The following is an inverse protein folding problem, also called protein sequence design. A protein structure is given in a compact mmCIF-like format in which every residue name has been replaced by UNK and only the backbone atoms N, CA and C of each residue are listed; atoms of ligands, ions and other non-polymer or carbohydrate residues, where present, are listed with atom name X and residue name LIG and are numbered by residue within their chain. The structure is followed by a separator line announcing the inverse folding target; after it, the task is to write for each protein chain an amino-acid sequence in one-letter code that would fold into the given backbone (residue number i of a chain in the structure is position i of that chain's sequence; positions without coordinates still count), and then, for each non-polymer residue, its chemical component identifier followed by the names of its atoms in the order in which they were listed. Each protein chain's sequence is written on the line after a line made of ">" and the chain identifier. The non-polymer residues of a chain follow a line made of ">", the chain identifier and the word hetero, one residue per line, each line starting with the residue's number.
data_IF_214018874092
#
_entry.id   IF_214018874092
#
_cell.length_a   1.000
_cell.length_b   1.000
_cell.length_c   1.000
_cell.angle_alpha   90.00
_cell.angle_beta   90.00
_cell.angle_gamma   90.00
#
_symmetry.space_group_name_H-M   'P 1'
#
loop_
_entity.id
_entity.type
_entity.pdbx_description
1 polymer ?
#
# COMPACT_ATOMS: atom_id res chain seq x y z
N UNK A 1 10.55 21.35 -8.58
CA UNK A 1 11.14 20.90 -7.64
C UNK A 1 10.38 21.47 -5.92
N UNK A 2 10.43 22.31 -6.20
CA UNK A 2 9.97 23.50 -4.54
C UNK A 2 7.98 22.79 -4.17
N UNK A 3 7.11 22.25 -5.73
CA UNK A 3 6.13 21.69 -5.45
C UNK A 3 5.91 20.32 -4.87
N UNK A 4 6.88 19.32 -5.02
CA UNK A 4 7.55 17.97 -4.70
C UNK A 4 7.77 18.04 -3.33
N UNK A 5 8.40 18.95 -2.86
CA UNK A 5 9.30 18.83 -1.71
C UNK A 5 8.10 18.95 -0.58
N UNK A 6 7.08 20.74 -1.26
CA UNK A 6 6.10 20.51 -0.14
C UNK A 6 5.10 19.31 -0.20
N UNK A 7 4.78 18.58 -0.88
CA UNK A 7 3.85 17.64 -1.18
C UNK A 7 4.58 16.53 0.19
N UNK A 8 5.42 16.39 0.05
CA UNK A 8 6.58 15.32 0.84
C UNK A 8 6.55 15.68 2.41
N UNK A 9 6.77 17.20 2.78
CA UNK A 9 6.41 17.26 3.96
C UNK A 9 4.74 18.07 4.22
N UNK A 10 4.02 18.43 3.57
CA UNK A 10 2.56 18.43 4.17
C UNK A 10 1.69 17.64 3.95
N UNK A 11 1.74 16.67 2.55
CA UNK A 11 0.43 15.72 2.31
C UNK A 11 0.77 14.55 2.99
N UNK A 12 -0.27 14.54 3.78
CA UNK A 12 -0.18 13.58 5.03
C UNK A 12 -1.84 12.70 4.51
N UNK A 13 -2.18 13.09 4.52
CA UNK A 13 -3.57 12.73 4.28
C UNK A 13 -3.86 13.07 2.89
N UNK A 14 -4.64 11.48 1.96
CA UNK A 14 -5.47 11.48 0.63
C UNK A 14 -6.58 11.12 0.61
N UNK A 15 -7.42 11.75 0.20
CA UNK A 15 -8.79 12.09 -0.09
C UNK A 15 -8.83 10.76 -0.42
N UNK A 16 -10.22 9.28 -0.40
CA UNK A 16 -10.55 8.45 -1.13
C UNK A 16 -11.04 9.06 -2.48
N UNK A 17 -10.41 8.08 -3.46
CA UNK A 17 -11.06 8.65 -4.52
C UNK A 17 -12.64 8.45 -4.58
N UNK A 18 -13.70 9.34 -5.49
CA UNK A 18 -15.33 9.03 -5.43
C UNK A 18 -15.25 7.50 -6.16
N UNK A 19 -16.41 7.12 -5.98
CA UNK A 19 -17.27 5.82 -5.99
C UNK A 19 -17.02 5.68 -7.75
N UNK A 20 -17.53 7.21 -8.89
CA UNK A 20 -17.58 7.25 -9.62
C UNK A 20 -15.81 7.08 -10.91
N UNK A 21 -15.20 7.77 -9.59
CA UNK A 21 -13.59 6.97 -10.23
C UNK A 21 -12.64 5.93 -10.03
N UNK A 22 -13.56 5.19 -9.10
CA UNK A 22 -13.40 3.71 -9.08
C UNK A 22 -13.76 3.03 -9.91
N UNK A 23 -15.03 3.10 -10.43
CA UNK A 23 -15.52 2.23 -11.62
C UNK A 23 -14.91 2.33 -13.28
N UNK A 24 -13.91 3.28 -13.16
CA UNK A 24 -12.61 3.36 -14.05
C UNK A 24 -11.43 2.47 -13.78
N UNK A 25 -11.53 2.09 -12.98
CA UNK A 25 -10.05 1.50 -12.87
C UNK A 25 -9.61 0.22 -13.37
N UNK A 26 -8.79 -1.13 -13.84
CA UNK A 26 -8.29 -2.05 -14.49
C UNK A 26 -8.10 -2.89 -13.30
N UNK A 27 -7.79 -2.43 -11.98
CA UNK A 27 -7.19 -3.64 -11.00
C UNK A 27 -7.31 -3.05 -9.83
N UNK A 28 -7.38 -3.31 -8.80
CA UNK A 28 -7.31 -3.37 -7.44
C UNK A 28 -6.03 -3.63 -6.91
N UNK A 29 -5.03 -2.69 -6.36
CA UNK A 29 -3.65 -3.04 -5.99
C UNK A 29 -3.45 -2.81 -4.46
N UNK A 30 -3.00 -3.81 -3.61
CA UNK A 30 -2.83 -3.22 -2.16
C UNK A 30 -1.46 -3.59 -1.57
N UNK A 31 -1.31 -2.90 -0.85
CA UNK A 31 -0.01 -2.54 -0.22
C UNK A 31 -0.09 -2.88 1.32
N UNK A 32 0.26 -4.05 1.97
CA UNK A 32 -0.30 -4.25 3.29
C UNK A 32 0.97 -3.47 3.75
N UNK A 33 0.21 -3.27 4.84
CA UNK A 33 0.78 -2.29 6.65
C UNK A 33 1.95 -3.14 6.82
N UNK A 34 2.69 -3.89 7.73
CA UNK A 34 3.60 -4.76 7.76
C UNK A 34 3.95 -5.97 7.63
N UNK A 35 4.92 -6.47 7.44
CA UNK A 35 5.31 -7.88 7.37
C UNK A 35 4.65 -8.98 8.37
N UNK A 36 4.34 -10.35 8.28
CA UNK A 36 4.08 -10.90 9.42
C UNK A 36 5.84 -11.37 9.89
N UNK A 37 5.87 -11.63 11.26
CA UNK A 37 7.43 -11.73 11.59
C UNK A 37 7.71 -13.35 11.08
N UNK A 38 6.75 -14.12 11.28
CA UNK A 38 6.77 -15.38 10.91
C UNK A 38 6.41 -16.06 9.82
N UNK A 39 5.52 -15.49 9.03
CA UNK A 39 5.19 -15.61 7.83
C UNK A 39 3.92 -16.39 8.04
N UNK A 40 3.18 -16.54 8.97
CA UNK A 40 2.17 -17.21 9.45
C UNK A 40 0.80 -16.26 9.81
N UNK A 41 1.07 -15.09 10.39
CA UNK A 41 -0.24 -14.09 10.53
C UNK A 41 0.07 -13.09 9.53
N UNK A 42 -1.17 -12.12 9.16
CA UNK A 42 -1.30 -11.04 8.30
C UNK A 42 -1.35 -10.04 9.71
N UNK A 43 -1.71 -10.29 11.01
CA UNK A 43 -1.79 -9.20 11.78
C UNK A 43 -3.36 -8.79 11.28
N UNK A 44 -3.99 -7.80 12.33
CA UNK A 44 -5.34 -6.86 12.45
C UNK A 44 -5.00 -5.81 10.96
N UNK A 45 -4.22 -5.08 10.49
CA UNK A 45 -3.97 -4.18 10.20
C UNK A 45 -3.76 -4.44 8.86
N UNK A 46 -3.42 -5.98 8.18
CA UNK A 46 -3.97 -6.70 7.02
C UNK A 46 -4.64 -6.90 7.13
N UNK A 47 -5.90 -7.46 7.95
CA UNK A 47 -7.17 -8.19 7.60
C UNK A 47 -8.05 -7.59 7.42
N UNK A 48 -7.89 -5.79 7.84
CA UNK A 48 -8.82 -5.12 7.55
C UNK A 48 -8.55 -4.50 5.74
N UNK A 49 -7.45 -4.49 5.48
CA UNK A 49 -6.83 -3.82 4.42
C UNK A 49 -7.84 -5.04 3.23
N UNK A 50 -7.27 -6.18 3.40
CA UNK A 50 -7.97 -7.31 2.76
C UNK A 50 -9.66 -6.76 2.82
N UNK A 51 -10.37 -6.80 3.95
CA UNK A 51 -11.67 -6.80 3.49
C UNK A 51 -12.04 -5.84 3.08
N UNK A 52 -11.53 -4.31 2.97
CA UNK A 52 -11.64 -3.28 1.79
C UNK A 52 -11.48 -3.97 0.68
N UNK A 53 -10.51 -4.81 0.33
CA UNK A 53 -10.01 -4.91 -1.00
C UNK A 53 -11.43 -5.84 -1.74
N UNK A 54 -11.76 -7.02 -0.59
CA UNK A 54 -12.84 -7.92 -0.68
C UNK A 54 -14.23 -6.97 -0.82
N UNK A 55 -14.69 -5.79 -0.31
CA UNK A 55 -15.52 -4.74 -0.88
C UNK A 55 -15.69 -4.12 -1.89
N UNK A 56 -14.05 -3.67 -2.57
CA UNK A 56 -14.26 -3.70 -3.81
C UNK A 56 -14.63 -4.15 -5.07
N UNK A 57 -13.56 -5.42 -4.42
CA UNK A 57 -13.67 -6.87 -5.28
C UNK A 57 -15.55 -7.02 -5.41
N UNK A 58 -16.05 -7.24 -4.50
CA UNK A 58 -17.23 -7.32 -4.60
C UNK A 58 -18.46 -6.01 -5.65
N UNK A 59 -17.90 -5.14 -5.26
CA UNK A 59 -18.60 -4.00 -5.76
C UNK A 59 -18.45 -4.10 -7.22
N UNK A 60 -17.05 -3.80 -7.70
CA UNK A 60 -17.17 -3.47 -9.24
C UNK A 60 -16.06 -4.54 -9.75
N UNK A 61 -16.44 -5.85 -8.96
CA UNK A 61 -15.85 -7.06 -9.83
C UNK A 61 -14.52 -6.75 -10.33
N UNK A 62 -13.29 -6.42 -9.58
CA UNK A 62 -12.10 -6.50 -9.78
C UNK A 62 -11.43 -7.15 -9.73
N UNK A 63 -10.50 -7.70 -9.95
CA UNK A 63 -9.23 -8.50 -9.45
C UNK A 63 -8.24 -7.71 -8.61
N UNK A 64 -7.11 -8.43 -7.86
CA UNK A 64 -6.41 -7.99 -6.90
C UNK A 64 -5.19 -7.80 -7.29
N UNK A 65 -3.89 -7.35 -7.75
CA UNK A 65 -2.60 -7.36 -7.11
C UNK A 65 -2.37 -7.33 -5.84
N UNK A 66 -1.59 -8.91 -4.95
CA UNK A 66 -1.61 -8.47 -3.36
C UNK A 66 -0.11 -8.29 -3.17
N UNK A 67 0.29 -8.83 -2.01
CA UNK A 67 1.59 -9.02 -0.96
C UNK A 67 0.81 -10.58 -0.25
N UNK A 68 1.74 -11.37 0.11
CA UNK A 68 1.26 -12.59 0.61
C UNK A 68 0.44 -12.29 1.95
N UNK A 69 1.03 -11.32 2.67
CA UNK A 69 0.36 -10.93 4.32
C UNK A 69 -0.72 -10.68 3.74
N UNK A 70 -1.29 -9.79 2.70
CA UNK A 70 -2.90 -10.12 2.45
C UNK A 70 -3.91 -10.90 2.02
N UNK A 71 -3.38 -12.50 1.27
CA UNK A 71 -3.74 -13.12 0.64
C UNK A 71 -3.81 -14.53 2.18
N UNK A 72 -2.70 -14.36 3.10
CA UNK A 72 -2.99 -14.94 4.26
C UNK A 72 -4.07 -14.13 4.94
N UNK A 73 -4.07 -12.76 5.12
CA UNK A 73 -5.31 -12.35 5.52
C UNK A 73 -6.70 -12.87 5.06
N UNK A 74 -6.89 -12.72 3.89
CA UNK A 74 -7.93 -12.98 3.37
C UNK A 74 -7.72 -13.87 2.13
N UNK A 75 -7.74 -15.43 2.26
CA UNK A 75 -7.56 -16.88 1.09
C UNK A 75 -8.57 -16.76 -0.08
N UNK A 76 -9.47 -16.30 0.22
CA UNK A 76 -10.53 -16.22 -0.61
C UNK A 76 -10.74 -15.10 -1.47
N UNK A 77 -9.80 -13.84 -1.68
CA UNK A 77 -9.98 -12.90 -2.29
C UNK A 77 -9.26 -13.80 -3.47
N UNK A 78 -10.30 -12.56 -4.43
CA UNK A 78 -9.58 -13.61 -6.10
C UNK A 78 -8.21 -12.50 -6.76
N UNK A 79 -7.34 -13.27 -6.55
CA UNK A 79 -6.16 -12.62 -6.55
C UNK A 79 -5.27 -12.92 -8.08
N UNK A 80 -5.05 -11.95 -8.71
CA UNK A 80 -4.40 -12.02 -9.83
C UNK A 80 -2.51 -12.39 -10.21
N UNK A 81 -1.99 -11.84 -9.09
CA UNK A 81 -0.86 -12.02 -8.53
C UNK A 81 -0.33 -12.10 -7.14
N UNK A 82 0.50 -12.36 -6.72
CA UNK A 82 1.35 -12.17 -4.80
C UNK A 82 2.73 -11.39 -5.04
N UNK A 83 2.87 -10.74 -4.65
CA UNK A 83 4.35 -10.44 -4.10
C UNK A 83 4.49 -10.92 -3.12
N UNK A 84 5.55 -11.82 -3.32
CA UNK A 84 5.96 -13.07 -1.88
C UNK A 84 7.04 -12.44 -0.95
N UNK A 85 7.73 -11.61 -1.73
CA UNK A 85 9.01 -10.84 -1.21
C UNK A 85 10.33 -12.42 -1.07
N UNK A 86 11.28 -12.10 -0.76
CA UNK A 86 11.83 -13.55 -0.15
C UNK A 86 11.54 -14.12 0.99
N UNK A 87 11.77 -15.11 1.46
CA UNK A 87 11.35 -16.21 2.55
C UNK A 87 12.33 -16.20 3.65
N UNK A 88 13.60 -15.29 3.54
CA UNK A 88 14.13 -14.82 4.82
C UNK A 88 14.21 -14.37 6.06
N UNK A 89 12.52 -14.29 6.36
CA UNK A 89 12.55 -13.77 8.07
C UNK A 89 12.92 -12.52 8.55
N UNK A 90 13.24 -11.33 7.58
CA UNK A 90 13.85 -10.59 8.24
C UNK A 90 13.04 -9.24 6.84
N UNK A 91 12.66 -7.92 7.38
CA UNK A 91 12.45 -7.27 6.97
C UNK A 91 14.05 -6.51 6.28
N UNK A 92 14.40 -7.40 5.20
CA UNK A 92 15.64 -6.72 4.29
C UNK A 92 15.01 -5.70 3.73
N UNK A 93 15.95 -5.17 3.16
CA UNK A 93 15.96 -3.95 2.07
C UNK A 93 15.03 -3.91 1.18
N UNK A 94 14.86 -5.40 0.45
CA UNK A 94 13.82 -5.77 -0.98
C UNK A 94 12.65 -6.15 -0.54
N UNK A 95 12.30 -5.70 0.54
CA UNK A 95 10.44 -5.63 0.94
C UNK A 95 9.97 -3.88 1.12
N UNK A 96 10.46 -3.32 0.44
CA UNK A 96 10.20 -1.75 0.42
C UNK A 96 8.85 -1.38 -0.47
N UNK A 97 8.02 -0.26 -0.39
CA UNK A 97 7.29 -0.20 -0.91
C UNK A 97 7.37 0.30 -2.37
N UNK A 98 8.56 0.57 -3.09
CA UNK A 98 9.35 0.84 -4.26
C UNK A 98 9.43 -1.06 -5.07
N UNK A 99 9.86 -2.11 -4.27
CA UNK A 99 10.03 -2.65 -4.89
C UNK A 99 8.27 -3.76 -5.49
N UNK A 100 7.42 -3.77 -4.20
CA UNK A 100 5.98 -4.17 -4.50
C UNK A 100 5.32 -3.57 -5.40
N UNK A 101 5.36 -2.07 -5.44
CA UNK A 101 4.85 -0.88 -6.62
C UNK A 101 5.48 -1.51 -8.10
N UNK A 102 6.95 -1.86 -7.74
CA UNK A 102 7.05 -2.29 -9.41
C UNK A 102 6.99 -3.71 -9.77
N UNK A 103 6.74 -4.60 -8.79
CA UNK A 103 6.12 -5.76 -9.08
C UNK A 103 5.10 -5.80 -9.26
N UNK A 104 3.84 -5.22 -8.76
CA UNK A 104 2.27 -4.60 -9.17
C UNK A 104 2.47 -3.98 -11.02
N UNK A 105 3.36 -2.97 -11.26
CA UNK A 105 3.37 -1.93 -12.12
C UNK A 105 3.96 -2.68 -13.40
N UNK A 106 5.28 -3.43 -12.97
CA UNK A 106 5.84 -4.89 -14.14
C UNK A 106 4.42 -5.56 -14.32
N UNK A 107 3.23 -5.97 -14.04
CA UNK A 107 2.25 -7.20 -13.93
C UNK A 107 0.92 -5.92 -14.71
N UNK A 108 0.60 -5.06 -14.49
CA UNK A 108 0.50 -3.85 -15.05
C UNK A 108 0.16 -3.52 -16.37
N UNK A 109 1.69 -3.59 -16.67
CA UNK A 109 2.30 -3.50 -17.95
C UNK A 109 1.81 -4.76 -18.64
N UNK A 110 2.03 -5.48 -18.19
CA UNK A 110 1.44 -7.01 -18.90
C UNK A 110 0.54 -7.10 -19.55
N UNK A 111 -0.09 -6.33 -18.90
CA UNK A 111 -2.01 -6.67 -19.11
C UNK A 111 -2.66 -5.19 -19.45
N UNK A 112 -1.40 -4.10 -19.82
CA UNK A 112 -2.17 -2.92 -20.33
C UNK A 112 -3.45 -2.17 -19.20
N UNK A 113 -2.98 -2.63 -17.90
CA UNK A 113 -3.77 -1.84 -17.06
C UNK A 113 -3.00 -0.48 -16.73
N UNK A 114 -3.84 0.44 -16.70
CA UNK A 114 -3.31 1.79 -16.40
C UNK A 114 -3.58 2.55 -15.47
N UNK A 115 -4.83 2.31 -14.87
CA UNK A 115 -5.71 2.98 -13.83
C UNK A 115 -5.91 1.96 -12.59
N UNK A 116 -5.27 2.34 -11.60
CA UNK A 116 -5.02 1.75 -10.66
C UNK A 116 -5.92 2.07 -9.08
N UNK A 117 -6.79 1.14 -8.65
CA UNK A 117 -7.37 1.32 -7.23
C UNK A 117 -6.31 1.02 -6.04
N UNK A 118 -5.65 1.70 -5.01
CA UNK A 118 -4.63 1.25 -4.71
C UNK A 118 -5.46 1.60 -2.91
N UNK A 119 -5.12 0.21 -2.57
CA UNK A 119 -5.89 0.15 -1.04
C UNK A 119 -4.28 0.38 -0.31
N UNK A 120 -4.32 0.94 0.25
CA UNK A 120 -3.17 1.22 1.66
C UNK A 120 -3.69 1.99 2.67
N UNK A 121 -2.93 1.74 3.81
CA UNK A 121 -3.18 2.42 5.18
C UNK A 121 -3.46 3.97 4.91
N UNK A 122 -4.23 4.76 5.34
CA UNK A 122 -3.62 6.24 6.01
C UNK A 122 -3.06 7.10 5.48
N UNK A 123 -2.01 6.15 6.93
CA UNK A 123 -0.58 6.99 6.76
C UNK A 123 0.72 6.08 5.55
N UNK A 124 0.35 5.15 5.14
CA UNK A 124 1.33 5.02 3.83
C UNK A 124 0.86 4.96 2.59
N UNK A 125 -0.33 5.59 2.42
CA UNK A 125 -1.28 5.64 1.39
C UNK A 125 -0.53 6.99 0.31
N UNK A 126 -0.24 7.66 0.54
CA UNK A 126 0.40 9.28 0.11
C UNK A 126 1.72 8.52 -0.76
N UNK A 127 2.95 7.93 0.18
CA UNK A 127 3.77 7.48 -0.41
C UNK A 127 3.81 5.98 -1.32
N UNK A 128 2.82 5.33 -1.13
CA UNK A 128 2.50 4.12 -2.20
C UNK A 128 2.31 5.20 -3.35
N UNK A 129 1.42 5.93 -3.36
CA UNK A 129 0.72 6.92 -4.68
C UNK A 129 1.65 7.37 -5.29
N UNK A 130 2.71 8.07 -4.88
CA UNK A 130 3.81 8.56 -5.82
C UNK A 130 4.64 7.41 -6.08
N UNK A 131 4.94 6.34 -5.57
CA UNK A 131 5.58 5.61 -6.53
C UNK A 131 5.08 4.94 -7.32
N UNK A 132 3.42 4.67 -7.20
CA UNK A 132 3.19 4.12 -8.54
C UNK A 132 3.28 4.82 -9.70
N UNK A 133 2.66 6.11 -9.34
CA UNK A 133 2.58 7.55 -10.50
C UNK A 133 3.62 7.36 -10.93
N UNK A 134 4.92 7.61 -10.16
CA UNK A 134 6.50 7.72 -10.79
C UNK A 134 6.59 6.48 -11.47
N UNK A 135 6.38 5.25 -11.60
CA UNK A 135 6.44 3.71 -12.23
C UNK A 135 4.86 4.06 -13.43
N UNK A 136 4.29 4.95 -13.65
CA UNK A 136 3.63 5.26 -14.84
C UNK A 136 2.08 4.65 -14.72
N UNK A 137 1.86 4.26 -13.38
CA UNK A 137 0.56 3.82 -12.98
C UNK A 137 -0.65 5.57 -12.99
N UNK A 138 -2.19 5.46 -13.03
CA UNK A 138 -2.64 6.59 -12.91
C UNK A 138 -3.46 5.50 -11.21
N UNK A 139 -3.12 6.33 -10.47
CA UNK A 139 -3.57 6.06 -9.24
C UNK A 139 -4.92 6.82 -8.36
N UNK A 140 -5.82 5.91 -8.02
CA UNK A 140 -7.03 5.91 -7.49
C UNK A 140 -6.98 5.87 -5.87
N UNK A 141 -6.54 7.14 -5.01
CA UNK A 141 -6.15 6.34 -3.25
C UNK A 141 -7.36 5.82 -3.09
N UNK A 142 -7.36 4.80 -2.32
CA UNK A 142 -8.26 4.01 -1.20
C UNK A 142 -7.62 3.87 0.17
N UNK A 143 -7.75 5.25 0.86
CA UNK A 143 -6.67 5.31 2.43
C UNK A 143 -7.76 4.71 3.53
N UNK A 144 -7.01 3.35 3.93
CA UNK A 144 -7.82 3.10 5.17
C UNK A 144 -7.56 3.36 6.20
N UNK A 145 -8.48 3.47 7.28
CA UNK A 145 -7.79 3.87 8.33
C UNK A 145 -7.77 2.67 9.24
N UNK A 146 -6.33 2.17 9.70
CA UNK A 146 -5.77 1.31 10.47
C UNK A 146 -6.14 1.64 12.02
N UNK A 147 -6.00 2.64 12.97
CA UNK A 147 -5.54 3.37 14.37
C UNK A 147 -6.80 2.74 15.25
N UNK A 148 -7.95 2.22 14.32
CA UNK A 148 -9.08 1.95 14.85
C UNK A 148 -9.05 0.33 14.70
N UNK A 149 -8.24 -0.75 14.91
CA UNK A 149 -7.93 -1.64 14.77
C UNK A 149 -6.77 -2.01 15.24
N UNK A 150 -5.94 -0.98 15.67
CA UNK A 150 -4.74 -1.54 16.34
C UNK A 150 -4.61 -0.98 18.12
N UNK A 151 -4.34 -2.24 18.34
CA UNK A 151 -3.89 -2.51 20.26
C UNK A 151 -2.78 -1.23 20.48
N UNK A 152 -2.24 -0.84 21.41
CA UNK A 152 -1.15 -0.34 21.91
C UNK A 152 -0.07 -1.25 21.58
N UNK A 153 -0.16 -2.43 21.89
CA UNK A 153 0.67 -3.30 22.02
C UNK A 153 1.42 -4.08 20.50
N UNK A 154 0.60 -4.08 19.43
CA UNK A 154 0.84 -4.51 18.22
C UNK A 154 1.07 -3.20 17.14
N UNK A 155 1.67 -1.82 18.08
CA UNK A 155 2.39 -0.66 17.53
C UNK A 155 3.71 -0.94 17.27
N UNK A 156 4.56 -1.31 16.14
CA UNK A 156 5.95 -1.26 16.04
C UNK A 156 6.05 0.28 16.65
N UNK A 157 7.16 0.24 17.30
CA UNK A 157 8.12 1.84 18.06
C UNK A 157 7.33 2.82 17.65
N UNK A 158 7.87 3.24 16.02
CA UNK A 158 7.55 4.06 15.45
C UNK A 158 6.26 4.83 15.40
N UNK A 159 4.92 3.35 15.45
CA UNK A 159 3.71 4.26 15.19
C UNK A 159 2.87 4.11 16.87
N UNK A 160 3.80 3.88 17.68
CA UNK A 160 3.15 4.02 19.20
C UNK A 160 2.66 5.73 19.39
N UNK A 161 3.57 6.50 18.64
CA UNK A 161 2.45 8.13 18.60
C UNK A 161 2.77 8.44 17.20
N UNK A 162 1.97 9.70 17.20
CA UNK A 162 2.04 9.89 15.99
C UNK A 162 3.00 10.75 15.35
N UNK A 163 3.67 11.57 16.57
CA UNK A 163 4.61 12.39 15.87
C UNK A 163 5.95 11.34 15.53
N UNK A 164 6.41 10.04 16.39
CA UNK A 164 7.56 9.33 15.83
C UNK A 164 6.61 8.99 14.40
N UNK A 165 5.85 8.39 14.37
CA UNK A 165 5.25 7.95 13.07
C UNK A 165 5.41 8.83 11.47
N UNK A 166 5.35 10.28 12.07
CA UNK A 166 5.38 11.51 11.24
C UNK A 166 7.00 11.56 10.89
N UNK A 167 7.77 11.67 12.01
CA UNK A 167 9.66 11.83 12.02
C UNK A 167 9.85 10.86 10.82
N UNK A 168 9.61 9.52 11.43
CA UNK A 168 10.05 8.54 10.88
C UNK A 168 10.00 8.40 8.63
N UNK A 169 7.93 8.54 8.88
CA UNK A 169 7.35 8.54 7.13
C UNK A 169 7.80 9.68 6.36
N UNK A 170 8.35 10.62 7.15
CA UNK A 170 9.62 12.11 6.62
C UNK A 170 10.47 11.48 6.17
N UNK A 171 11.37 10.78 7.17
CA UNK A 171 12.91 10.39 6.82
C UNK A 171 12.37 9.44 5.47
N UNK A 172 11.31 8.35 5.66
CA UNK A 172 11.59 7.69 4.51
C UNK A 172 11.37 8.07 2.91
N UNK A 173 10.40 9.13 3.23
CA UNK A 173 9.91 10.05 2.03
C UNK A 173 11.08 10.82 1.66
N UNK A 174 12.18 11.81 2.37
CA UNK A 174 13.21 11.82 1.60
C UNK A 174 14.50 10.60 1.06
N UNK A 175 14.33 9.98 1.96
CA UNK A 175 15.10 8.94 1.01
C UNK A 175 14.45 7.97 0.01
N UNK A 176 13.09 7.97 -0.36
CA UNK A 176 12.76 7.55 -1.55
C UNK A 176 12.96 8.76 -2.46
N UNK A 177 12.86 10.10 -2.40
CA UNK A 177 13.13 10.94 -2.88
C UNK A 177 14.85 10.98 -3.62
N UNK A 178 15.79 11.00 -2.34
CA UNK A 178 16.83 10.53 -2.84
C UNK A 178 17.41 9.79 -3.73
N UNK A 179 16.66 8.72 -3.22
CA UNK A 179 16.58 7.28 -4.76
C UNK A 179 15.84 7.27 -5.73
N UNK A 180 15.05 8.47 -5.98
CA UNK A 180 14.63 8.66 -7.30
C UNK A 180 13.15 7.73 -7.06
N UNK A 181 12.84 6.81 -6.48
CA UNK A 181 11.76 6.32 -5.97
C UNK A 181 10.33 7.28 -6.22
N UNK A 182 9.81 8.28 -5.88
CA UNK A 182 9.43 9.21 -6.04
C UNK A 182 9.79 10.68 -6.70
#
# INVERSE_FOLDING_TARGET
>A
MFSRLKRLVFRWRFQRAKSDDIDRANVIVVQAYSRSRDGKDAGQANAMLATYARMLQEEFGYLILSMTEIELADPDLRVLATYRGHTGGHSTHDCNTYTIAEFHAEYCRKCDFRRVVLVASSDHIGRCKWVYERLGLEVLPFSVDIDACMSSDYLHWSHRTRMRFVVREFCVRLMFLAKGYI
#
